data_IF_938028212015
#
_entry.id   IF_938028212015
#
_cell.length_a   1.000
_cell.length_b   1.000
_cell.length_c   1.000
_cell.angle_alpha   90.00
_cell.angle_beta   90.00
_cell.angle_gamma   90.00
#
_symmetry.space_group_name_H-M   'P 1'
#
loop_
_entity.id
_entity.type
_entity.pdbx_description
1 polymer ?
#
# COMPACT_ATOMS: atom_id res chain seq x y z
N UNK A 1 16.94 12.99 -9.58
CA UNK A 1 16.81 13.08 -8.39
C UNK A 1 15.39 12.76 -7.96
N UNK A 2 15.87 11.74 -6.52
CA UNK A 2 15.50 11.10 -6.08
C UNK A 2 14.41 12.45 -4.71
N UNK A 3 13.28 12.38 -4.86
CA UNK A 3 12.40 13.56 -4.20
C UNK A 3 12.63 12.80 -2.91
N UNK A 4 13.58 13.29 -1.61
CA UNK A 4 13.81 12.79 -0.57
C UNK A 4 12.02 13.00 0.85
N UNK A 5 11.84 12.14 0.38
CA UNK A 5 10.38 11.85 1.54
C UNK A 5 10.81 11.73 2.73
N UNK A 6 10.18 12.85 3.35
CA UNK A 6 10.43 13.11 5.13
C UNK A 6 9.93 11.82 5.52
N UNK A 7 10.56 11.07 5.96
CA UNK A 7 10.03 9.74 7.18
C UNK A 7 9.76 10.43 8.25
N UNK A 8 8.63 10.57 8.46
CA UNK A 8 8.86 11.09 10.21
C UNK A 8 8.51 10.27 11.26
N UNK A 9 8.02 9.16 10.95
CA UNK A 9 8.08 7.95 12.03
C UNK A 9 7.89 6.31 11.64
N UNK A 10 8.43 5.30 12.23
CA UNK A 10 8.07 4.10 12.73
C UNK A 10 7.77 3.48 13.46
N UNK A 11 6.58 2.38 13.93
CA UNK A 11 6.30 2.29 14.79
C UNK A 11 5.60 0.95 14.56
N UNK A 12 5.84 -0.12 15.72
CA UNK A 12 5.11 -1.26 15.84
C UNK A 12 4.02 -1.15 17.10
N UNK A 13 2.85 -1.25 16.00
CA UNK A 13 1.90 -1.16 17.11
C UNK A 13 1.54 -2.62 18.44
N UNK A 14 1.47 -1.88 19.32
CA UNK A 14 1.36 -2.37 20.45
C UNK A 14 -0.43 -3.49 20.86
N UNK A 15 -1.52 -2.34 20.19
CA UNK A 15 -3.00 -2.22 20.23
C UNK A 15 -2.84 -3.39 18.91
N UNK A 16 -2.59 -3.38 17.98
CA UNK A 16 -2.67 -4.35 16.92
C UNK A 16 -1.46 -4.95 16.48
N UNK A 17 -1.65 -5.99 17.02
CA UNK A 17 -0.32 -7.51 17.34
C UNK A 17 0.11 -7.70 15.92
N UNK A 18 1.03 -7.66 15.56
CA UNK A 18 1.98 -8.13 14.11
C UNK A 18 1.87 -6.69 13.26
N UNK A 19 1.28 -5.78 13.05
CA UNK A 19 1.07 -4.61 12.26
C UNK A 19 1.79 -3.39 12.81
N UNK A 20 3.26 -3.16 11.77
CA UNK A 20 4.04 -2.08 11.35
C UNK A 20 3.37 -0.89 10.88
N UNK A 21 3.61 0.23 11.29
CA UNK A 21 2.86 1.32 11.02
C UNK A 21 4.20 2.61 10.43
N UNK A 22 3.88 3.52 9.09
CA UNK A 22 4.83 4.09 9.09
C UNK A 22 4.77 5.60 8.79
N UNK A 23 4.59 6.46 9.23
CA UNK A 23 3.92 8.22 8.70
C UNK A 23 5.09 8.65 7.93
N UNK A 24 4.77 9.42 6.45
CA UNK A 24 5.11 9.63 5.79
C UNK A 24 5.05 11.14 5.86
N UNK A 25 5.49 12.32 5.27
CA UNK A 25 5.16 13.43 5.33
C UNK A 25 5.14 13.79 3.71
N UNK A 26 3.83 13.76 2.97
CA UNK A 26 4.09 14.07 1.45
C UNK A 26 4.85 15.38 0.63
N UNK A 27 5.62 15.00 -0.22
CA UNK A 27 5.98 16.54 -1.22
C UNK A 27 4.65 17.02 -1.69
N UNK A 28 4.42 18.04 -2.28
CA UNK A 28 3.26 18.72 -2.60
C UNK A 28 2.82 18.58 -3.98
N UNK A 29 4.06 17.86 -4.81
CA UNK A 29 3.84 17.67 -6.40
C UNK A 29 3.30 16.38 -6.18
N UNK A 30 3.37 15.16 -4.99
CA UNK A 30 3.01 14.23 -5.12
C UNK A 30 1.49 14.24 -4.35
N UNK A 31 1.16 15.17 -3.22
CA UNK A 31 -0.23 15.19 -2.77
C UNK A 31 -1.03 15.68 -3.58
N UNK A 32 -0.46 16.55 -4.83
CA UNK A 32 -1.65 17.08 -5.54
C UNK A 32 -1.97 16.15 -6.47
N UNK A 33 -0.92 15.62 -7.18
CA UNK A 33 -1.06 14.78 -8.50
C UNK A 33 -1.56 13.22 -8.36
N UNK A 34 -1.67 13.00 -7.05
CA UNK A 34 -1.76 11.28 -6.37
C UNK A 34 -2.89 11.46 -5.53
N UNK A 35 -2.92 12.50 -4.55
CA UNK A 35 -3.72 12.17 -3.31
C UNK A 35 -4.94 13.29 -4.00
N UNK A 36 -4.99 14.32 -4.07
CA UNK A 36 -5.96 15.38 -4.11
C UNK A 36 -6.83 15.28 -5.46
N UNK A 37 -6.48 14.78 -6.78
CA UNK A 37 -6.87 13.79 -7.75
C UNK A 37 -8.17 12.95 -7.03
N UNK A 38 -7.45 12.06 -6.02
CA UNK A 38 -8.65 10.90 -5.37
C UNK A 38 -9.38 11.24 -4.50
N UNK A 39 -8.82 12.22 -3.71
CA UNK A 39 -9.46 12.44 -2.62
C UNK A 39 -9.65 14.21 -2.26
N UNK A 40 -10.95 14.70 -3.33
CA UNK A 40 -11.14 15.91 -3.55
C UNK A 40 -11.45 17.52 -2.07
N UNK A 41 -11.92 16.32 -1.04
CA UNK A 41 -12.05 16.77 0.43
C UNK A 41 -11.07 17.22 1.07
N UNK A 42 -9.96 16.42 0.79
CA UNK A 42 -8.50 16.36 0.69
C UNK A 42 -7.73 18.04 0.72
N UNK A 43 -8.12 18.84 -0.72
CA UNK A 43 -7.85 19.86 -1.56
C UNK A 43 -8.48 20.67 -1.21
N UNK A 44 -9.57 20.43 -0.75
CA UNK A 44 -10.84 21.54 0.44
C UNK A 44 -10.01 21.55 1.74
N UNK A 45 -9.96 20.85 1.95
CA UNK A 45 -9.14 21.09 3.71
C UNK A 45 -8.23 21.74 4.00
N UNK A 46 -7.19 21.36 2.65
CA UNK A 46 -5.92 22.08 2.23
C UNK A 46 -6.20 23.49 2.18
N UNK A 47 -6.84 24.27 1.09
CA UNK A 47 -7.29 25.07 1.32
C UNK A 47 -7.65 26.16 2.18
N UNK A 48 -8.56 25.46 2.87
CA UNK A 48 -8.81 25.87 4.00
C UNK A 48 -8.10 26.36 5.22
N UNK A 49 -7.29 25.26 5.67
CA UNK A 49 -5.87 25.54 6.32
C UNK A 49 -5.43 27.03 6.11
N UNK A 50 -4.73 27.01 4.85
CA UNK A 50 -3.92 27.65 3.89
C UNK A 50 -4.86 29.42 3.86
N UNK A 51 -5.88 29.47 3.74
CA UNK A 51 -6.62 30.31 3.43
C UNK A 51 -7.62 31.08 4.82
N UNK A 52 -7.03 30.71 5.96
CA UNK A 52 -7.29 31.81 7.13
C UNK A 52 -6.50 33.22 7.12
N UNK A 53 -6.51 33.81 6.09
CA UNK A 53 -6.03 35.16 6.63
C UNK A 53 -6.95 36.36 7.31
N UNK A 54 -6.78 35.65 9.49
CA UNK A 54 -7.21 36.92 9.63
C UNK A 54 -6.33 37.14 10.70
N UNK A 55 -5.12 38.49 10.04
CA UNK A 55 -4.37 38.85 11.12
C UNK A 55 -2.89 38.54 11.03
N UNK A 56 -2.52 36.94 10.79
CA UNK A 56 -1.87 36.06 11.38
C UNK A 56 -1.38 35.71 10.00
N UNK A 57 0.41 35.06 10.32
CA UNK A 57 0.62 33.82 9.13
C UNK A 57 -0.03 33.18 8.65
N UNK A 58 0.12 33.17 7.12
CA UNK A 58 -0.46 32.25 6.45
C UNK A 58 0.13 30.54 7.41
N UNK A 59 -1.23 29.63 8.31
CA UNK A 59 -1.15 28.32 8.47
C UNK A 59 -0.09 27.41 7.25
N UNK A 60 0.53 26.87 7.77
CA UNK A 60 1.68 25.65 6.19
C UNK A 60 0.52 24.85 6.74
N UNK A 61 0.14 23.90 5.58
CA UNK A 61 -0.65 22.51 5.28
C UNK A 61 0.41 21.71 4.76
N UNK A 62 0.51 20.48 5.49
CA UNK A 62 1.15 19.34 5.33
C UNK A 62 -0.01 18.10 5.05
N UNK A 63 0.87 16.80 3.56
CA UNK A 63 -0.51 15.92 3.53
C UNK A 63 0.79 14.85 3.99
N UNK A 64 -0.10 13.88 4.23
CA UNK A 64 1.01 12.86 5.34
C UNK A 64 0.53 11.27 4.50
N UNK A 65 1.17 10.37 4.49
CA UNK A 65 0.74 8.96 4.17
C UNK A 65 0.45 8.08 5.76
N UNK A 66 0.10 6.81 5.90
CA UNK A 66 0.12 6.40 7.25
C UNK A 66 0.28 5.79 6.68
N UNK A 67 1.09 4.36 6.20
CA UNK A 67 1.30 3.24 5.97
C UNK A 67 1.06 2.17 6.98
N UNK A 68 0.42 0.81 6.65
CA UNK A 68 0.46 -0.26 7.67
C UNK A 68 0.88 -1.23 6.71
N UNK A 69 1.92 -2.17 7.33
CA UNK A 69 2.23 -4.00 6.91
C UNK A 69 1.70 -4.39 7.84
N UNK A 70 0.85 -5.51 7.49
CA UNK A 70 0.36 -6.92 8.47
C UNK A 70 1.30 -8.10 7.63
N UNK A 71 2.08 -8.48 8.51
CA UNK A 71 2.35 -9.82 7.74
C UNK A 71 1.22 -10.68 7.53
N UNK A 72 1.96 -11.91 7.25
CA UNK A 72 0.66 -13.03 6.64
C UNK A 72 1.10 -14.17 7.99
N UNK A 73 -0.47 -14.63 7.98
CA UNK A 73 0.05 -15.77 8.82
C UNK A 73 -0.24 -17.55 8.36
N UNK A 74 0.28 -17.39 6.66
CA UNK A 74 0.39 -18.69 6.33
C UNK A 74 1.82 -19.11 6.90
N UNK A 75 1.61 -20.59 7.40
CA UNK A 75 3.14 -20.85 7.83
C UNK A 75 3.76 -21.08 6.36
N UNK A 76 4.93 -20.82 6.20
CA UNK A 76 5.51 -21.17 4.86
C UNK A 76 5.54 -23.22 4.87
N UNK A 77 5.37 -24.15 4.15
CA UNK A 77 5.43 -24.66 4.16
C UNK A 77 4.18 -26.22 4.19
N UNK A 78 2.99 -25.60 4.26
CA UNK A 78 1.54 -26.51 4.34
C UNK A 78 1.44 -27.16 2.95
N UNK A 79 2.59 -28.04 1.88
CA UNK A 79 2.17 -28.50 1.23
C UNK A 79 1.03 -28.86 0.95
N UNK A 80 -0.17 -28.49 -0.03
CA UNK A 80 -0.97 -28.99 -0.37
C UNK A 80 -1.11 -30.87 -0.83
N UNK A 81 -0.88 -31.63 0.14
CA UNK A 81 -1.15 -33.20 -0.34
C UNK A 81 -2.21 -33.43 -1.30
N UNK A 82 -1.64 -33.52 -2.56
CA UNK A 82 -2.01 -34.56 -3.73
C UNK A 82 -3.31 -34.88 -3.61
N UNK A 83 -4.33 -34.46 -3.95
CA UNK A 83 -5.71 -35.32 -4.50
C UNK A 83 -5.37 -35.90 -5.81
N UNK A 84 -5.06 -37.52 -5.39
CA UNK A 84 -4.64 -37.83 -6.49
C UNK A 84 -6.28 -38.53 -7.33
N UNK A 85 -6.10 -38.87 -8.28
CA UNK A 85 -7.49 -39.69 -8.96
C UNK A 85 -7.88 -39.17 -10.21
N UNK A 86 -7.04 -39.29 -11.68
CA UNK A 86 -7.59 -39.14 -12.86
C UNK A 86 -6.92 -39.01 -14.52
N UNK A 87 -6.36 -40.33 -14.36
CA UNK A 87 -6.05 -40.90 -15.89
C UNK A 87 -6.47 -40.04 -17.26
N UNK A 88 -5.41 -39.82 -17.70
CA UNK A 88 -6.07 -39.94 -19.36
C UNK A 88 -5.04 -39.16 -20.46
N UNK A 89 -4.17 -40.63 -21.07
CA UNK A 89 -3.88 -40.40 -22.42
C UNK A 89 -3.50 -39.27 -23.10
N UNK A 90 -1.53 -38.69 -23.54
CA UNK A 90 -0.72 -39.39 -24.22
C UNK A 90 -1.15 -38.88 -25.57
N UNK A 91 0.04 -38.88 -26.33
CA UNK A 91 0.33 -38.64 -27.97
C UNK A 91 1.38 -38.06 -27.91
N UNK A 92 2.45 -38.33 -29.01
CA UNK A 92 4.04 -38.10 -28.93
C UNK A 92 3.83 -37.06 -30.31
N UNK A 93 4.67 -36.52 -30.87
CA UNK A 93 4.84 -36.12 -32.28
C UNK A 93 6.48 -35.30 -31.67
N UNK A 94 7.19 -36.11 -32.25
CA UNK A 94 8.75 -35.49 -33.05
C UNK A 94 8.47 -34.43 -33.87
N UNK A 95 8.98 -33.50 -34.49
CA UNK A 95 10.17 -33.13 -35.66
C UNK A 95 11.10 -32.03 -35.66
N UNK A 96 11.92 -32.07 -36.48
CA UNK A 96 13.16 -31.34 -36.27
C UNK A 96 13.77 -29.84 -36.45
N UNK A 97 14.73 -29.34 -36.48
CA UNK A 97 15.88 -29.08 -37.07
C UNK A 97 15.68 -27.55 -38.11
N UNK A 98 16.60 -26.37 -37.37
CA UNK A 98 16.99 -25.41 -38.20
C UNK A 98 17.79 -24.00 -37.64
N UNK A 99 18.88 -24.59 -37.19
CA UNK A 99 20.25 -23.23 -36.38
C UNK A 99 20.40 -21.82 -38.03
N UNK A 100 20.55 -20.63 -37.42
CA UNK A 100 21.98 -19.57 -37.37
C UNK A 100 21.62 -18.10 -37.13
N UNK A 101 22.36 -17.89 -36.40
CA UNK A 101 23.15 -16.53 -36.52
C UNK A 101 22.60 -15.07 -36.09
N UNK A 102 23.12 -14.27 -35.15
CA UNK A 102 22.57 -12.84 -34.63
C UNK A 102 23.38 -11.53 -35.52
N UNK A 103 23.83 -10.26 -35.07
CA UNK A 103 24.25 -10.32 -33.36
C UNK A 103 23.38 -8.61 -32.73
N UNK A 104 23.49 -8.94 -31.34
CA UNK A 104 24.01 -7.36 -31.07
C UNK A 104 23.04 -6.85 -30.11
N UNK A 105 22.89 -7.08 -28.61
CA UNK A 105 23.45 -6.02 -27.44
C UNK A 105 22.36 -4.37 -26.89
N UNK A 106 21.57 -5.52 -25.83
CA UNK A 106 21.34 -4.72 -24.70
C UNK A 106 20.87 -5.55 -23.24
N UNK A 107 21.22 -5.79 -22.35
CA UNK A 107 20.80 -6.59 -21.80
C UNK A 107 19.74 -6.43 -20.76
N UNK A 108 17.84 -6.61 -21.43
CA UNK A 108 17.42 -6.69 -19.68
C UNK A 108 17.76 -8.05 -19.83
N UNK A 109 17.75 -8.56 -18.62
CA UNK A 109 17.76 -9.48 -17.96
C UNK A 109 16.28 -10.19 -17.57
N UNK A 110 15.61 -10.90 -18.78
CA UNK A 110 14.57 -11.60 -19.03
C UNK A 110 14.97 -13.37 -18.72
N UNK A 111 15.16 -13.29 -17.56
CA UNK A 111 15.31 -14.58 -17.03
C UNK A 111 14.19 -15.95 -17.44
N UNK A 112 14.06 -15.99 -18.54
CA UNK A 112 13.77 -17.56 -19.62
C UNK A 112 13.80 -18.44 -18.33
N UNK A 113 12.43 -18.57 -17.88
CA UNK A 113 12.60 -20.01 -16.54
C UNK A 113 12.12 -21.02 -17.54
N UNK A 114 13.29 -21.59 -17.88
CA UNK A 114 13.15 -23.59 -18.05
C UNK A 114 13.11 -23.68 -16.22
N UNK A 115 11.85 -24.25 -15.95
CA UNK A 115 11.57 -25.27 -14.73
C UNK A 115 12.23 -24.92 -13.45
N UNK A 116 11.74 -23.54 -13.20
CA UNK A 116 11.65 -24.02 -11.29
C UNK A 116 10.85 -24.56 -10.87
N UNK A 117 11.63 -25.51 -9.74
CA UNK A 117 11.00 -26.60 -9.14
C UNK A 117 9.93 -25.53 -8.53
N UNK A 118 8.24 -25.88 -8.25
CA UNK A 118 7.25 -25.39 -8.08
C UNK A 118 7.09 -25.86 -6.91
N UNK A 119 8.26 -25.07 -5.79
CA UNK A 119 8.66 -24.98 -4.40
C UNK A 119 8.96 -23.88 -3.87
N UNK A 120 7.79 -23.09 -3.37
CA UNK A 120 8.21 -21.64 -2.46
C UNK A 120 7.33 -20.27 -3.63
N UNK A 121 6.24 -20.64 -4.03
CA UNK A 121 5.52 -19.69 -4.13
C UNK A 121 4.16 -19.35 -2.78
N UNK A 122 4.69 -17.87 -2.39
CA UNK A 122 3.67 -17.72 -1.31
C UNK A 122 2.42 -17.49 -1.44
N UNK A 123 1.78 -18.01 -0.74
CA UNK A 123 0.08 -18.49 -0.84
C UNK A 123 -0.60 -17.43 -1.16
N UNK A 124 -0.32 -16.16 -0.69
CA UNK A 124 -1.02 -15.15 -1.15
C UNK A 124 -0.55 -14.40 -2.50
N UNK A 125 -0.08 -14.81 -3.00
CA UNK A 125 0.17 -15.00 -4.73
C UNK A 125 -0.52 -16.03 -5.34
N UNK A 126 -1.14 -17.25 -5.17
CA UNK A 126 -1.71 -17.87 -4.82
C UNK A 126 -3.73 -17.51 -4.66
N UNK A 127 -4.23 -17.12 -6.00
CA UNK A 127 -5.66 -16.81 -5.34
C UNK A 127 -6.58 -18.28 -4.49
N UNK A 128 -6.12 -18.30 -3.67
CA UNK A 128 -6.54 -19.59 -2.62
C UNK A 128 -7.67 -19.08 -2.05
N UNK A 129 -9.22 -19.79 -1.43
CA UNK A 129 -9.66 -18.96 -0.49
C UNK A 129 -9.38 -18.45 0.53
N UNK A 130 -8.23 -19.52 1.17
CA UNK A 130 -7.19 -18.59 2.40
C UNK A 130 -6.94 -17.74 2.39
N UNK A 131 -6.29 -17.65 1.28
CA UNK A 131 -5.29 -15.84 0.95
C UNK A 131 -6.54 -14.89 0.71
N UNK A 132 -8.02 -15.27 0.45
CA UNK A 132 -8.83 -14.16 0.51
C UNK A 132 -9.11 -13.94 1.56
N UNK A 133 -9.51 -14.74 2.44
CA UNK A 133 -9.98 -14.99 3.98
C UNK A 133 -9.53 -13.90 4.71
N UNK A 134 -7.72 -14.31 4.51
CA UNK A 134 -7.11 -13.37 4.96
C UNK A 134 -6.95 -12.01 4.64
N UNK A 135 -6.94 -11.32 3.43
CA UNK A 135 -6.88 -10.04 2.53
C UNK A 135 -8.21 -9.80 3.77
N UNK A 136 -9.52 -10.38 3.53
CA UNK A 136 -10.32 -9.43 3.86
C UNK A 136 -10.27 -9.10 5.61
N UNK A 137 -10.14 -10.54 6.67
CA UNK A 137 -9.80 -9.47 8.19
C UNK A 137 -8.22 -8.64 7.96
N UNK A 138 -7.39 -8.99 7.26
CA UNK A 138 -6.29 -7.66 7.74
C UNK A 138 -6.88 -6.23 6.72
N UNK A 139 -7.64 -5.93 5.85
CA UNK A 139 -8.41 -5.09 6.01
C UNK A 139 -9.18 -4.45 6.36
N UNK A 140 -10.11 -5.24 7.08
CA UNK A 140 -10.53 -4.78 8.73
C UNK A 140 -10.07 -4.72 9.38
N UNK A 141 -8.83 -5.34 9.96
CA UNK A 141 -7.88 -4.28 10.76
C UNK A 141 -7.17 -3.40 10.63
N UNK A 142 -7.10 -3.00 9.25
CA UNK A 142 -6.49 -1.53 8.66
C UNK A 142 -7.27 -0.79 8.72
N UNK A 143 -8.99 -0.86 8.91
CA UNK A 143 -9.91 -0.07 8.87
C UNK A 143 -10.26 0.25 10.54
N UNK A 144 -10.28 -0.66 11.20
CA UNK A 144 -10.06 -0.48 12.70
C UNK A 144 -9.38 0.14 13.19
N UNK A 145 -8.05 0.47 12.73
CA UNK A 145 -7.12 1.31 13.50
C UNK A 145 -6.94 2.41 12.84
N UNK A 146 -6.95 2.84 11.48
CA UNK A 146 -7.82 4.17 11.00
C UNK A 146 -9.00 5.18 11.82
N UNK A 147 -9.89 4.30 11.74
CA UNK A 147 -10.96 4.41 12.68
C UNK A 147 -10.44 5.26 14.10
N UNK A 148 -9.92 4.23 14.78
CA UNK A 148 -8.65 4.58 15.72
C UNK A 148 -8.50 6.17 15.81
N UNK A 149 -7.39 5.75 14.93
CA UNK A 149 -6.19 6.89 14.90
C UNK A 149 -7.32 8.37 14.96
N UNK A 150 -7.88 8.14 13.52
CA UNK A 150 -8.74 9.53 13.56
C UNK A 150 -10.33 9.67 14.56
N UNK A 151 -9.98 8.85 15.82
CA UNK A 151 -11.42 9.24 16.82
C UNK A 151 -9.87 9.39 17.77
N UNK A 152 -8.90 9.22 18.13
CA UNK A 152 -8.18 10.12 18.90
C UNK A 152 -7.56 11.10 18.05
N UNK A 153 -7.08 11.62 16.95
CA UNK A 153 -6.87 13.08 16.43
C UNK A 153 -7.37 13.84 17.06
N UNK A 154 -9.30 12.99 16.49
CA UNK A 154 -10.58 14.43 16.84
C UNK A 154 -10.67 14.56 18.05
N UNK A 155 -10.01 14.29 19.14
CA UNK A 155 -10.03 15.14 20.57
C UNK A 155 -8.75 16.48 20.42
N UNK A 156 -8.34 16.42 19.51
CA UNK A 156 -7.32 17.12 19.57
C UNK A 156 -7.52 18.62 18.39
N UNK A 157 -7.91 17.92 17.01
CA UNK A 157 -7.96 18.59 16.06
C UNK A 157 -9.57 18.95 15.66
N UNK A 158 -10.91 18.51 16.51
CA UNK A 158 -11.87 18.34 15.98
C UNK A 158 -12.38 17.37 15.16
N UNK A 159 -13.60 17.35 14.62
CA UNK A 159 -14.20 16.44 13.77
C UNK A 159 -13.74 16.18 12.38
N UNK A 160 -12.56 15.19 11.75
CA UNK A 160 -12.59 15.16 10.19
C UNK A 160 -13.51 15.76 8.89
N UNK A 161 -12.87 16.15 8.49
CA UNK A 161 -13.65 15.90 6.97
C UNK A 161 -15.19 16.89 6.74
N UNK A 162 -15.10 18.07 8.02
CA UNK A 162 -16.09 18.47 8.39
C UNK A 162 -16.33 19.66 7.94
N UNK A 163 -16.41 20.51 7.51
CA UNK A 163 -16.53 22.33 6.98
C UNK A 163 -15.57 23.23 8.16
N UNK A 164 -16.01 22.41 8.67
CA UNK A 164 -15.43 23.44 10.23
C UNK A 164 -13.63 22.87 10.58
N UNK A 165 -13.58 21.35 9.73
CA UNK A 165 -13.03 20.70 10.32
C UNK A 165 -11.11 21.68 10.52
N UNK A 166 -10.30 21.28 10.94
CA UNK A 166 -8.68 21.71 11.11
C UNK A 166 -8.17 20.47 10.40
N UNK A 167 -8.57 19.36 10.09
CA UNK A 167 -7.96 18.38 9.46
C UNK A 167 -8.86 17.25 8.58
N UNK A 168 -8.09 16.72 7.74
CA UNK A 168 -8.80 15.44 6.69
C UNK A 168 -8.04 14.14 7.09
N UNK A 169 -8.95 13.13 7.39
CA UNK A 169 -8.47 12.05 7.04
C UNK A 169 -9.30 10.83 6.37
N UNK A 170 -8.93 9.98 5.78
CA UNK A 170 -9.63 9.09 4.59
C UNK A 170 -8.46 8.13 4.45
N UNK A 171 -8.78 7.06 3.67
CA UNK A 171 -8.16 5.84 3.04
C UNK A 171 -8.78 5.13 2.13
N UNK A 172 -7.99 5.14 1.05
CA UNK A 172 -8.59 3.97 -0.48
C UNK A 172 -9.04 2.93 0.03
N UNK A 173 -10.23 2.17 -0.14
CA UNK A 173 -10.08 0.75 -0.27
C UNK A 173 -9.31 -0.15 -0.78
N UNK A 174 -8.31 -0.61 -0.67
CA UNK A 174 -6.91 -1.33 -0.76
C UNK A 174 -7.59 -2.09 -2.21
N UNK A 175 -8.82 -2.95 -2.51
CA UNK A 175 -9.41 -3.00 -3.95
C UNK A 175 -9.75 -2.60 -4.98
N UNK A 176 -10.18 -1.43 -4.77
CA UNK A 176 -10.83 -0.21 -5.47
C UNK A 176 -9.81 0.37 -5.75
N UNK A 177 -9.12 1.26 -4.97
CA UNK A 177 -8.27 2.64 -4.83
C UNK A 177 -9.13 3.86 -4.24
N UNK A 178 -10.48 3.82 -4.26
CA UNK A 178 -11.62 4.68 -3.81
C UNK A 178 -11.78 5.13 -2.54
N UNK A 179 -11.97 6.33 -2.40
CA UNK A 179 -12.11 7.03 -1.42
C UNK A 179 -13.38 6.04 0.21
N UNK A 180 -12.69 5.92 1.27
CA UNK A 180 -13.85 5.05 2.06
C UNK A 180 -14.81 6.00 2.77
N UNK A 181 -14.54 7.61 3.33
CA UNK A 181 -14.48 8.37 4.21
C UNK A 181 -15.34 9.14 3.66
N UNK A 182 -14.94 9.86 2.47
CA UNK A 182 -15.72 10.90 1.21
C UNK A 182 -16.25 10.78 -0.38
N UNK A 183 -16.44 11.77 -0.54
CA UNK A 183 -16.81 11.58 -2.24
C UNK A 183 -15.52 11.44 -3.08
N UNK A 184 -15.61 10.27 -3.98
CA UNK A 184 -14.79 10.15 -4.85
C UNK A 184 -14.41 10.79 -5.71
N UNK A 185 -12.77 10.92 -6.24
CA UNK A 185 -12.24 12.12 -7.31
C UNK A 185 -12.31 11.15 -8.49
N UNK A 186 -11.28 11.92 -9.85
CA UNK A 186 -11.23 11.88 -11.20
C UNK A 186 -10.56 10.57 -11.02
N UNK A 187 -9.53 10.14 -10.01
CA UNK A 187 -8.47 8.68 -9.96
C UNK A 187 -8.53 7.80 -9.19
N UNK A 188 -8.14 6.81 -9.06
CA UNK A 188 -8.10 5.85 -7.72
C UNK A 188 -6.77 5.92 -7.23
N UNK A 189 -6.16 5.60 -5.93
CA UNK A 189 -5.07 5.50 -5.51
C UNK A 189 -4.58 3.94 -5.63
N UNK A 190 -3.49 3.40 -5.98
CA UNK A 190 -2.59 2.63 -6.10
C UNK A 190 -1.10 2.21 -5.04
N UNK A 191 -1.88 1.42 -4.12
CA UNK A 191 -0.80 1.27 -3.22
C UNK A 191 0.87 1.19 -3.68
N UNK A 192 0.78 -0.17 -4.89
CA UNK A 192 1.99 -0.22 -5.44
C UNK A 192 2.81 0.93 -5.98
N UNK A 193 2.12 1.50 -6.85
CA UNK A 193 2.84 2.88 -7.10
C UNK A 193 2.98 4.03 -6.25
N UNK A 194 2.70 3.86 -5.03
CA UNK A 194 2.99 4.70 -3.84
C UNK A 194 3.55 4.06 -3.25
N UNK A 195 3.79 2.80 -3.17
CA UNK A 195 5.21 2.69 -1.82
C UNK A 195 6.37 2.56 -2.93
N UNK A 196 6.38 2.04 -4.27
CA UNK A 196 7.54 2.51 -5.31
C UNK A 196 8.14 3.65 -5.20
N UNK A 197 7.36 4.57 -5.21
CA UNK A 197 7.73 6.01 -5.03
C UNK A 197 8.53 6.28 -3.19
N UNK A 198 7.89 6.09 -2.27
CA UNK A 198 8.32 6.30 -0.53
C UNK A 198 9.45 5.65 0.16
N UNK A 199 8.83 4.02 -0.11
CA UNK A 199 10.06 3.06 0.06
C UNK A 199 11.14 2.34 -0.97
N UNK A 200 12.23 2.28 -0.76
CA UNK A 200 13.46 1.71 -1.25
C UNK A 200 13.24 -0.14 -1.55
N UNK A 201 11.49 -0.09 -1.56
CA UNK A 201 11.40 -1.92 -0.97
C UNK A 201 11.48 -2.87 -3.18
N UNK A 202 11.86 -3.84 -3.23
CA UNK A 202 11.96 -4.25 -4.57
C UNK A 202 10.63 -4.58 -4.75
N UNK A 203 10.35 -4.34 -6.47
CA UNK A 203 9.62 -4.90 -6.79
C UNK A 203 9.58 -5.49 -8.06
N UNK A 204 8.44 -7.13 -7.78
CA UNK A 204 8.79 -8.43 -8.25
C UNK A 204 7.59 -7.99 -9.30
N UNK A 205 7.89 -8.75 -10.26
CA UNK A 205 6.86 -8.88 -11.37
C UNK A 205 6.68 -10.29 -11.62
N UNK A 206 5.30 -10.39 -11.34
CA UNK A 206 4.65 -12.13 -11.47
C UNK A 206 3.75 -11.95 -12.59
N UNK A 207 4.90 -12.82 -13.62
CA UNK A 207 3.86 -12.90 -14.47
C UNK A 207 3.19 -14.59 -14.61
N UNK A 208 1.91 -14.76 -15.19
CA UNK A 208 1.44 -15.55 -15.40
C UNK A 208 0.58 -15.89 -16.87
N UNK A 209 -0.25 -16.88 -17.56
CA UNK A 209 -0.50 -16.59 -18.61
C UNK A 209 -1.67 -15.72 -19.51
N UNK A 210 -2.49 -15.76 -18.18
CA UNK A 210 -3.09 -14.38 -18.24
C UNK A 210 -2.60 -13.01 -17.78
N UNK A 211 -1.50 -12.75 -17.89
CA UNK A 211 -0.96 -11.66 -17.63
C UNK A 211 0.12 -11.59 -16.66
N UNK A 212 1.03 -9.99 -15.73
CA UNK A 212 1.54 -9.94 -15.30
C UNK A 212 0.99 -9.24 -14.14
N UNK A 213 1.50 -9.33 -12.71
CA UNK A 213 1.31 -8.23 -11.54
C UNK A 213 2.50 -7.85 -10.74
N UNK A 214 2.74 -6.61 -10.35
CA UNK A 214 3.56 -6.11 -9.79
C UNK A 214 3.53 -6.00 -8.49
N UNK A 215 4.21 -7.07 -7.78
CA UNK A 215 4.02 -6.99 -6.09
C UNK A 215 5.06 -5.92 -5.79
N UNK A 216 5.40 -5.96 -4.51
CA UNK A 216 6.05 -5.09 -3.54
C UNK A 216 6.29 -6.23 -2.70
N UNK A 217 7.70 -6.34 -2.19
CA UNK A 217 8.68 -7.19 -1.31
C UNK A 217 8.96 -6.49 -0.42
N UNK A 218 8.54 -6.35 0.74
CA UNK A 218 9.06 -5.71 2.06
C UNK A 218 9.95 -6.73 2.50
N UNK A 219 10.89 -5.58 2.92
CA UNK A 219 12.55 -5.89 3.37
C UNK A 219 12.35 -6.84 4.21
N UNK A 220 11.48 -6.54 5.33
CA UNK A 220 11.61 -7.75 6.73
C UNK A 220 10.57 -8.58 6.51
N UNK A 221 9.42 -8.71 5.82
CA UNK A 221 8.32 -9.71 5.79
C UNK A 221 8.26 -10.07 4.49
N UNK A 222 8.88 -10.28 3.19
CA UNK A 222 8.86 -10.23 1.64
C UNK A 222 7.69 -9.95 1.49
N UNK A 223 7.19 -11.16 0.26
CA UNK A 223 5.87 -11.04 -0.48
C UNK A 223 4.35 -11.24 0.17
N UNK A 224 4.63 -11.59 1.63
CA UNK A 224 4.28 -12.29 2.84
C UNK A 224 3.46 -10.91 3.82
N UNK A 225 2.68 -9.91 2.70
CA UNK A 225 2.32 -8.61 3.96
C UNK A 225 1.24 -8.19 2.78
N UNK A 226 0.39 -7.36 3.95
CA UNK A 226 -0.59 -6.88 3.61
C UNK A 226 -0.42 -5.15 3.44
N UNK A 227 0.01 -4.40 2.36
CA UNK A 227 0.32 -3.08 2.71
C UNK A 227 -1.24 -2.07 2.66
N UNK A 228 -1.16 -1.02 3.21
CA UNK A 228 -2.63 -0.82 3.00
C UNK A 228 -2.25 0.83 3.91
N UNK A 229 -2.52 2.10 2.70
CA UNK A 229 -2.59 3.75 3.29
C UNK A 229 -3.37 4.19 3.69
N UNK A 230 -3.65 4.89 5.07
CA UNK A 230 -4.27 6.06 4.95
C UNK A 230 -3.80 7.71 5.00
N UNK A 231 -4.29 8.51 4.42
CA UNK A 231 -4.26 9.60 4.02
C UNK A 231 -4.72 10.71 4.97
N UNK A 232 -3.81 12.02 4.82
CA UNK A 232 -4.62 12.87 6.40
C UNK A 232 -3.73 14.34 5.49
N UNK A 233 -4.47 14.92 6.05
CA UNK A 233 -4.15 16.51 5.61
C UNK A 233 -4.20 17.55 7.37
N UNK A 234 -3.39 18.22 7.59
CA UNK A 234 -3.44 18.69 8.97
C UNK A 234 -2.50 19.98 8.71
N UNK A 235 -2.55 21.20 10.01
CA UNK A 235 -1.39 22.55 10.11
C UNK A 235 -0.45 21.73 10.05
N UNK A 236 0.84 22.26 10.04
CA UNK A 236 2.25 22.06 10.02
C UNK A 236 2.31 21.94 11.61
N UNK A 237 1.55 23.15 11.82
CA UNK A 237 2.17 22.98 13.47
C UNK A 237 1.50 21.46 14.39
N UNK A 238 0.40 20.78 13.94
CA UNK A 238 -0.31 19.73 14.21
C UNK A 238 0.48 18.63 13.89
N UNK A 239 1.60 18.63 13.53
CA UNK A 239 2.64 17.39 13.06
C UNK A 239 2.74 16.69 14.52
N UNK A 240 2.96 17.31 15.31
CA UNK A 240 3.53 16.61 16.72
C UNK A 240 2.28 15.90 17.79
N UNK A 241 0.69 16.56 17.59
CA UNK A 241 -0.32 15.80 17.89
C UNK A 241 -0.52 14.29 16.92
N UNK A 242 -0.08 14.55 15.99
CA UNK A 242 -0.29 13.36 14.81
C UNK A 242 0.51 12.27 15.12
N UNK A 243 2.28 13.14 15.57
CA UNK A 243 3.03 11.60 15.54
C UNK A 243 2.70 10.68 17.44
N UNK A 244 2.49 11.73 17.89
CA UNK A 244 2.21 11.47 19.47
C UNK A 244 0.70 10.63 19.48
N UNK A 245 -0.56 10.78 18.69
CA UNK A 245 -1.40 9.93 19.05
C UNK A 245 -0.57 8.67 17.91
N UNK A 246 -0.27 8.51 17.05
CA UNK A 246 0.16 7.30 16.44
C UNK A 246 0.81 6.78 17.53
N UNK A 247 1.66 6.93 18.14
CA UNK A 247 2.64 6.97 19.25
C UNK A 247 2.06 5.72 20.37
N UNK A 248 0.99 6.75 20.78
CA UNK A 248 0.23 6.21 21.75
C UNK A 248 -0.60 4.74 21.21
N UNK A 249 -0.33 4.35 20.00
CA UNK A 249 -0.96 2.57 19.68
C UNK A 249 0.06 1.70 20.03
N UNK A 250 1.50 2.52 20.08
CA UNK A 250 2.91 1.78 21.03
C UNK A 250 2.93 1.30 22.40
N UNK A 251 2.24 1.75 22.78
CA UNK A 251 2.37 1.82 24.68
C UNK A 251 1.40 0.91 24.71
#
# INVERSE_FOLDING_TARGET
MRRRCLLVDTIRLASFPGMEAVLLRCPKFFAKEHVMTVFPAAERCLRRIQGTPAGGEALEAACYLLYTFQPSDFAPGESVTSVDGGEGQGLAGEDDGGDTSGPSATPSTVVSSSSIAEDGFSELIQYSPTAGEWKDRSRERFFTFMVAVQARLAKHLGNANTSSSRFFMDWPDPATGLPICTDRGGTTFCDADAIQQFFSFHSVLIAGPGGGCRMVEHPRLGLDVYPAAGVLVLPRDAEEVLCTTIRSFAA
#
